data_IF_409228274510
#
_entry.id   IF_409228274510
#
_cell.length_a   1.000
_cell.length_b   1.000
_cell.length_c   1.000
_cell.angle_alpha   90.00
_cell.angle_beta   90.00
_cell.angle_gamma   90.00
#
_symmetry.space_group_name_H-M   'P 1'
#
loop_
_entity.id
_entity.type
_entity.pdbx_description
1 polymer ?
#
# COMPACT_ATOMS: atom_id res chain seq x y z
N UNK A 1 -6.29 7.24 -0.32
CA UNK A 1 -7.33 6.41 0.98
C UNK A 1 -6.94 5.31 1.24
N UNK A 2 -6.76 4.19 0.65
CA UNK A 2 -6.44 2.73 0.71
C UNK A 2 -5.30 2.80 0.91
N UNK A 3 -4.12 3.44 0.20
CA UNK A 3 -2.70 3.41 0.61
C UNK A 3 -2.60 3.90 1.95
N UNK A 4 -2.56 4.62 2.58
CA UNK A 4 -3.02 5.32 3.81
C UNK A 4 -3.47 4.31 4.71
N UNK A 5 -4.63 3.39 4.87
CA UNK A 5 -4.98 2.54 5.40
C UNK A 5 -4.22 1.58 5.75
N UNK A 6 -3.25 0.91 4.36
CA UNK A 6 -2.90 -0.19 4.57
C UNK A 6 -1.43 0.39 5.51
N UNK A 7 -0.93 1.55 5.24
CA UNK A 7 0.22 2.11 5.19
C UNK A 7 0.28 1.87 7.13
N UNK A 8 -0.96 2.63 7.56
CA UNK A 8 -1.25 2.77 9.34
C UNK A 8 -1.48 1.51 9.74
N UNK A 9 -1.89 0.50 8.61
CA UNK A 9 -2.64 -0.41 9.71
C UNK A 9 -1.02 -1.47 9.44
N UNK A 10 -0.13 -1.50 8.86
CA UNK A 10 1.27 -1.81 8.90
C UNK A 10 2.01 -1.50 10.06
N UNK A 11 2.32 -0.11 10.09
CA UNK A 11 2.92 0.31 11.23
C UNK A 11 2.05 0.14 12.36
N UNK A 12 0.62 -0.21 12.88
CA UNK A 12 0.28 -0.52 13.79
C UNK A 12 0.65 -1.61 14.25
N UNK A 13 0.22 -3.31 13.15
CA UNK A 13 0.52 -4.63 13.61
C UNK A 13 2.33 -4.51 13.55
N UNK A 14 2.71 -3.60 13.47
CA UNK A 14 4.44 -3.66 13.81
C UNK A 14 4.68 -3.67 15.11
N UNK A 15 3.56 -2.73 15.62
CA UNK A 15 3.96 -1.51 17.30
C UNK A 15 4.66 -0.36 16.74
N UNK A 16 4.30 0.13 15.91
CA UNK A 16 4.73 1.65 15.39
C UNK A 16 3.87 2.51 15.76
N UNK A 17 4.11 2.93 16.69
CA UNK A 17 2.78 3.91 16.92
C UNK A 17 3.12 5.51 16.50
N UNK A 18 2.41 5.80 14.94
CA UNK A 18 3.56 7.15 14.31
C UNK A 18 3.13 7.78 14.93
N UNK A 19 1.85 8.52 15.72
CA UNK A 19 1.66 9.70 16.50
C UNK A 19 2.70 9.74 17.60
N UNK A 20 3.62 8.45 18.34
CA UNK A 20 4.29 8.74 19.20
C UNK A 20 5.71 9.08 18.77
N UNK A 21 5.38 8.86 17.29
CA UNK A 21 7.37 9.27 16.89
C UNK A 21 6.67 10.48 15.70
N UNK A 22 5.66 11.50 15.94
CA UNK A 22 5.47 12.61 15.34
C UNK A 22 5.33 12.03 14.20
N UNK A 23 5.29 11.52 13.69
CA UNK A 23 5.04 11.08 11.85
C UNK A 23 3.67 10.46 11.27
N UNK A 24 3.22 10.93 10.03
CA UNK A 24 2.00 11.35 9.79
C UNK A 24 1.69 10.61 8.15
N UNK A 25 0.88 9.81 7.83
CA UNK A 25 0.85 9.32 6.60
C UNK A 25 -0.19 10.36 5.68
N UNK A 26 0.34 11.12 4.95
CA UNK A 26 0.07 12.12 3.86
C UNK A 26 -0.06 11.27 2.41
N UNK A 27 -1.54 11.73 1.91
CA UNK A 27 -1.88 11.19 0.66
C UNK A 27 -1.95 12.42 -0.29
N UNK A 28 -1.16 12.06 -1.39
CA UNK A 28 -1.22 13.45 -2.84
C UNK A 28 -2.35 13.32 -3.64
N UNK A 29 -3.04 12.46 -3.45
CA UNK A 29 -4.26 12.38 -4.34
C UNK A 29 -3.54 12.56 -6.07
N UNK A 30 -2.25 12.12 -6.28
CA UNK A 30 -2.07 11.60 -7.50
C UNK A 30 -0.21 12.16 -7.33
N UNK A 31 0.54 10.94 -8.17
CA UNK A 31 1.75 10.98 -7.89
C UNK A 31 2.73 12.09 -8.57
N UNK A 32 1.90 12.51 -9.49
CA UNK A 32 2.50 13.34 -10.39
C UNK A 32 2.30 14.90 -9.00
N UNK A 33 1.98 15.09 -8.21
CA UNK A 33 1.84 16.10 -7.32
C UNK A 33 2.97 16.00 -6.43
N UNK A 34 3.55 15.34 -6.18
CA UNK A 34 4.78 14.99 -5.32
C UNK A 34 6.09 15.85 -5.68
N UNK A 35 6.33 16.16 -6.25
CA UNK A 35 7.84 17.51 -6.79
C UNK A 35 7.18 18.25 -6.43
N UNK A 36 6.05 18.97 -6.32
CA UNK A 36 5.50 20.14 -5.71
C UNK A 36 5.45 20.00 -3.99
N UNK A 37 4.67 19.29 -4.09
CA UNK A 37 4.92 18.71 -1.98
C UNK A 37 5.85 18.76 -2.02
N UNK A 38 7.23 18.29 -2.40
CA UNK A 38 8.19 17.47 -1.65
C UNK A 38 8.94 18.73 -1.95
N UNK A 39 9.01 19.89 -2.78
CA UNK A 39 9.58 21.35 -2.49
C UNK A 39 9.13 21.69 -1.29
N UNK A 40 7.93 21.92 -1.22
CA UNK A 40 7.78 22.64 0.28
C UNK A 40 8.28 21.64 1.57
N UNK A 41 7.99 20.88 1.92
CA UNK A 41 8.43 19.37 2.69
C UNK A 41 9.65 19.10 2.86
N UNK A 42 10.46 18.80 1.67
CA UNK A 42 12.09 18.67 1.80
C UNK A 42 12.62 19.36 2.28
N UNK A 43 13.89 19.15 1.79
CA UNK A 43 15.54 20.32 2.54
C UNK A 43 15.16 21.32 1.39
N UNK A 44 14.40 21.49 0.67
CA UNK A 44 14.07 22.84 0.31
C UNK A 44 13.08 23.69 0.55
N UNK A 45 12.79 23.32 1.67
CA UNK A 45 11.25 23.81 2.23
C UNK A 45 11.70 24.15 3.77
N UNK A 46 10.26 22.92 4.15
CA UNK A 46 10.84 22.92 5.44
C UNK A 46 11.43 22.06 6.50
N UNK A 47 12.27 20.98 5.42
CA UNK A 47 13.55 20.05 5.85
C UNK A 47 12.95 19.19 6.92
N UNK A 48 11.61 18.88 6.50
CA UNK A 48 11.11 17.50 7.10
C UNK A 48 11.49 16.10 6.42
N UNK A 49 11.90 15.49 7.02
CA UNK A 49 12.08 13.86 6.58
C UNK A 49 11.10 13.16 5.89
N UNK A 50 11.08 12.83 4.80
CA UNK A 50 9.75 12.44 3.81
C UNK A 50 10.27 10.77 3.35
N UNK A 51 9.15 9.71 3.66
CA UNK A 51 9.27 9.06 3.03
C UNK A 51 8.10 8.63 2.23
N UNK A 52 8.49 8.19 0.77
CA UNK A 52 7.40 8.23 -0.28
C UNK A 52 7.20 6.88 -0.15
N UNK A 53 5.89 6.88 -1.24
CA UNK A 53 5.52 5.33 -1.27
C UNK A 53 4.80 5.45 -3.25
N UNK A 54 4.86 4.62 -3.65
CA UNK A 54 4.67 5.13 -5.35
C UNK A 54 4.71 4.26 -6.21
N UNK A 55 3.92 3.87 -7.04
CA UNK A 55 3.73 3.01 -7.51
C UNK A 55 4.90 2.81 -8.83
N UNK A 56 5.89 1.82 -9.19
CA UNK A 56 6.73 1.21 -10.27
C UNK A 56 6.95 2.71 -11.41
N UNK A 57 5.50 2.01 -11.52
CA UNK A 57 4.96 3.17 -13.61
C UNK A 57 5.47 4.79 -13.19
N UNK A 58 5.42 5.26 -11.94
CA UNK A 58 5.09 6.56 -11.57
C UNK A 58 6.33 6.96 -10.38
N UNK A 59 7.47 6.70 -10.15
CA UNK A 59 8.46 6.41 -9.54
C UNK A 59 9.38 7.61 -10.22
N UNK A 60 9.38 7.89 -11.38
CA UNK A 60 10.18 8.18 -12.09
C UNK A 60 11.05 10.32 -11.73
N UNK A 61 9.17 10.75 -11.67
CA UNK A 61 8.61 12.30 -11.15
C UNK A 61 9.76 12.41 -9.16
N UNK A 62 8.96 11.12 -8.83
CA UNK A 62 9.50 11.59 -7.45
C UNK A 62 11.47 11.30 -7.22
N UNK A 63 11.92 10.77 -8.33
CA UNK A 63 13.41 10.70 -8.31
C UNK A 63 13.67 11.84 -8.96
N UNK A 64 13.56 12.27 -9.80
CA UNK A 64 13.99 13.67 -9.81
C UNK A 64 13.72 15.01 -9.19
N UNK A 65 12.47 14.71 -8.23
CA UNK A 65 12.43 15.83 -7.14
C UNK A 65 13.23 15.61 -6.39
N UNK A 66 13.72 14.32 -5.56
CA UNK A 66 14.60 14.23 -4.17
C UNK A 66 15.81 14.51 -4.50
N UNK A 67 16.23 14.26 -6.00
CA UNK A 67 17.66 14.20 -6.75
C UNK A 67 18.42 13.41 -6.47
N UNK A 68 19.72 13.66 -6.65
CA UNK A 68 20.78 12.11 -6.43
C UNK A 68 20.72 10.73 -7.65
N UNK A 69 21.03 9.72 -7.09
CA UNK A 69 21.62 8.38 -8.08
C UNK A 69 19.95 7.76 -7.62
N UNK A 70 19.53 7.20 -8.42
CA UNK A 70 18.47 6.23 -8.13
C UNK A 70 18.46 5.50 -6.53
N UNK A 71 20.01 4.59 -7.13
CA UNK A 71 19.85 4.30 -6.03
C UNK A 71 20.32 4.21 -4.60
N UNK A 72 20.59 5.39 -4.11
CA UNK A 72 20.48 6.63 -3.00
C UNK A 72 19.25 6.97 -3.10
N UNK A 73 18.24 7.24 -3.64
CA UNK A 73 16.89 7.16 -3.55
C UNK A 73 15.63 5.95 -3.27
N UNK A 74 15.99 4.73 -3.89
CA UNK A 74 15.10 3.81 -3.86
C UNK A 74 15.41 2.84 -2.84
N UNK A 75 14.13 2.63 -1.99
CA UNK A 75 14.40 1.64 -0.98
C UNK A 75 15.74 2.36 0.61
N UNK A 76 15.52 4.01 -0.05
CA UNK A 76 16.35 4.80 1.15
C UNK A 76 15.03 5.84 1.42
N UNK A 77 14.71 6.42 0.55
CA UNK A 77 13.35 7.59 0.92
C UNK A 77 12.30 7.60 -0.06
N UNK A 78 12.33 6.66 -0.96
CA UNK A 78 11.15 6.51 -2.12
C UNK A 78 11.60 4.71 -1.79
N UNK A 79 9.61 4.09 -1.80
CA UNK A 79 9.42 2.59 -1.70
C UNK A 79 8.73 2.58 -2.77
N UNK A 80 8.81 2.19 -3.56
CA UNK A 80 8.18 1.27 -4.85
C UNK A 80 7.09 0.43 -4.58
N UNK A 81 5.80 0.16 -5.23
CA UNK A 81 5.33 -1.03 -5.22
C UNK A 81 5.15 -1.76 -6.64
N UNK A 82 5.43 -2.74 -6.62
CA UNK A 82 5.44 -3.61 -8.41
C UNK A 82 4.51 -2.69 -9.22
N UNK A 83 3.32 -3.28 -8.59
CA UNK A 83 2.26 -2.73 -9.68
C UNK A 83 1.33 -1.67 -9.21
N UNK A 84 0.65 -2.34 -7.59
CA UNK A 84 0.00 -1.34 -6.67
C UNK A 84 0.25 -1.94 -6.08
N UNK A 85 -0.55 -1.54 -4.47
CA UNK A 85 -0.59 -2.19 -2.86
C UNK A 85 -1.30 -3.23 -3.31
N UNK A 86 -2.87 -3.08 -3.98
CA UNK A 86 -3.50 -4.25 -3.97
C UNK A 86 -2.72 -5.32 -4.59
N UNK A 87 -2.08 -5.18 -5.56
CA UNK A 87 -1.27 -6.37 -6.21
C UNK A 87 0.08 -6.83 -5.09
N UNK A 88 0.28 -6.42 -4.39
CA UNK A 88 1.40 -6.64 -3.41
C UNK A 88 0.90 -7.52 -2.32
N UNK A 89 -0.05 -6.79 -1.31
CA UNK A 89 -1.02 -7.61 -0.64
C UNK A 89 -1.49 -9.01 -0.86
N UNK A 90 -1.99 -8.90 -1.94
CA UNK A 90 -2.91 -9.93 -2.76
C UNK A 90 -1.42 -11.35 -2.99
N UNK A 91 -0.57 -10.64 -3.57
CA UNK A 91 0.59 -11.78 -3.74
C UNK A 91 1.39 -12.02 -2.39
N UNK A 92 1.70 -11.20 -1.66
CA UNK A 92 2.68 -11.61 0.04
C UNK A 92 1.87 -12.05 0.64
N UNK A 93 0.31 -11.94 1.24
CA UNK A 93 -0.82 -12.57 2.07
C UNK A 93 -0.93 -13.96 1.74
N UNK A 94 -1.35 -13.79 0.19
CA UNK A 94 -1.79 -15.18 -0.62
C UNK A 94 -3.17 -15.17 -1.40
N UNK A 95 -3.60 -15.40 -2.17
CA UNK A 95 -5.43 -14.83 -2.51
C UNK A 95 -6.29 -15.76 -1.79
N UNK A 96 -5.74 -16.71 -1.56
CA UNK A 96 -6.82 -17.52 -0.63
C UNK A 96 -7.62 -16.72 0.62
N UNK A 97 -6.08 -16.62 1.63
CA UNK A 97 -6.42 -15.45 3.13
C UNK A 97 -6.65 -14.58 2.88
N UNK A 98 -6.43 -13.55 1.79
CA UNK A 98 -7.32 -11.94 1.39
C UNK A 98 -8.50 -12.75 1.12
N UNK A 99 -9.06 -13.75 -0.01
CA UNK A 99 -10.14 -13.95 -0.41
C UNK A 99 -11.34 -14.49 0.76
N UNK A 100 -10.87 -14.80 1.57
CA UNK A 100 -11.67 -15.51 2.93
C UNK A 100 -11.59 -13.91 3.87
N UNK A 101 -10.57 -13.01 3.59
CA UNK A 101 -10.82 -12.17 4.92
C UNK A 101 -12.05 -11.21 4.10
N UNK A 102 -12.14 -11.09 2.68
CA UNK A 102 -13.15 -10.32 2.00
C UNK A 102 -14.50 -11.21 1.63
N UNK A 103 -14.87 -12.46 2.26
CA UNK A 103 -15.98 -12.73 2.30
C UNK A 103 -16.28 -12.83 3.64
N UNK A 104 -15.51 -12.99 4.51
CA UNK A 104 -15.73 -12.79 6.21
C UNK A 104 -15.74 -11.07 6.64
N UNK A 105 -15.91 -10.35 6.02
CA UNK A 105 -16.08 -9.10 6.00
C UNK A 105 -17.23 -8.46 5.38
N UNK A 106 -18.09 -9.23 4.51
CA UNK A 106 -19.33 -9.35 3.59
C UNK A 106 -18.97 -8.44 2.24
N UNK A 107 -17.53 -8.06 2.17
CA UNK A 107 -17.02 -7.37 1.21
C UNK A 107 -17.38 -8.13 -0.54
N UNK A 108 -16.95 -8.92 -0.27
CA UNK A 108 -17.47 -10.03 -1.41
C UNK A 108 -18.69 -10.60 -1.03
N UNK A 109 -19.86 -10.75 -1.72
CA UNK A 109 -21.05 -11.77 -1.44
C UNK A 109 -20.52 -12.92 -0.82
N UNK A 110 -20.12 -13.59 -1.77
CA UNK A 110 -19.70 -15.22 -1.54
C UNK A 110 -18.54 -15.37 -1.96
N UNK A 111 -17.82 -16.42 -2.15
CA UNK A 111 -16.65 -17.41 -2.59
C UNK A 111 -17.00 -16.74 -4.06
N UNK A 112 -18.15 -17.38 -4.62
CA UNK A 112 -18.11 -17.54 -6.39
C UNK A 112 -18.00 -16.28 -6.37
N UNK A 113 -18.67 -14.84 -6.56
CA UNK A 113 -18.03 -13.71 -6.79
C UNK A 113 -16.70 -13.80 -6.98
N UNK A 114 -15.58 -13.85 -6.24
CA UNK A 114 -14.28 -13.91 -6.56
C UNK A 114 -13.76 -14.73 -7.14
N UNK A 115 -14.19 -16.03 -7.26
CA UNK A 115 -13.91 -17.25 -8.63
C UNK A 115 -13.94 -16.85 -9.38
N UNK A 116 -15.26 -16.53 -9.91
CA UNK A 116 -16.10 -15.97 -11.15
C UNK A 116 -15.19 -14.74 -11.66
N UNK A 117 -14.34 -13.68 -10.45
CA UNK A 117 -13.58 -12.78 -11.24
C UNK A 117 -12.17 -13.45 -11.29
N UNK A 118 -11.90 -14.30 -10.65
CA UNK A 118 -10.03 -15.08 -10.81
C UNK A 118 -10.40 -16.00 -11.92
N UNK A 119 -11.79 -16.61 -12.29
CA UNK A 119 -11.52 -17.61 -13.34
C UNK A 119 -10.83 -19.12 -12.71
N UNK A 120 -11.25 -18.84 -11.27
CA UNK A 120 -10.92 -20.40 -10.49
C UNK A 120 -11.99 -20.72 -10.05
N UNK A 121 -11.27 -22.20 -9.60
CA UNK A 121 -12.39 -22.99 -9.03
C UNK A 121 -12.44 -22.90 -7.54
N UNK A 122 -10.87 -22.57 -6.65
CA UNK A 122 -10.93 -22.70 -5.21
C UNK A 122 -10.10 -21.21 -5.10
N UNK A 123 -10.37 -20.89 -3.41
CA UNK A 123 -9.79 -19.64 -3.49
C UNK A 123 -8.17 -20.20 -3.39
N UNK A 124 -7.42 -21.81 -3.18
CA UNK A 124 -6.24 -21.77 -3.46
C UNK A 124 -5.65 -21.42 -4.34
N UNK A 125 -6.29 -21.88 -5.62
CA UNK A 125 -6.14 -22.02 -6.94
C UNK A 125 -6.20 -20.52 -7.49
N UNK A 126 -6.83 -19.35 -6.57
CA UNK A 126 -6.93 -17.83 -7.29
C UNK A 126 -5.75 -17.20 -7.48
N UNK A 127 -5.31 -16.79 -9.02
CA UNK A 127 -4.44 -15.81 -9.06
C UNK A 127 -4.33 -14.65 -8.57
N UNK A 128 -3.54 -14.35 -7.70
CA UNK A 128 -3.25 -13.46 -7.30
C UNK A 128 -3.47 -12.02 -7.76
N UNK A 129 -3.03 -11.54 -8.96
CA UNK A 129 -3.34 -10.23 -10.11
C UNK A 129 -4.52 -10.18 -10.08
N UNK A 130 -5.60 -11.74 -9.93
CA UNK A 130 -6.65 -11.52 -10.89
C UNK A 130 -7.12 -10.90 -9.24
N UNK A 131 -7.02 -11.45 -7.99
CA UNK A 131 -7.58 -10.99 -7.17
C UNK A 131 -7.71 -9.55 -6.53
N UNK A 132 -6.45 -8.75 -6.97
CA UNK A 132 -6.24 -7.71 -7.04
C UNK A 132 -7.29 -7.04 -8.25
N UNK A 133 -7.24 -7.29 -8.97
CA UNK A 133 -7.75 -6.64 -10.27
C UNK A 133 -9.53 -7.06 -9.74
N UNK A 134 -10.14 -7.82 -8.68
CA UNK A 134 -11.30 -7.58 -7.68
C UNK A 134 -11.47 -7.03 -6.54
N UNK A 135 -10.25 -6.66 -5.93
CA UNK A 135 -10.08 -5.24 -5.41
C UNK A 135 -10.30 -4.19 -5.33
N UNK A 136 -9.59 -4.17 -7.27
CA UNK A 136 -9.81 -2.56 -7.17
C UNK A 136 -10.52 -2.21 -8.54
N UNK A 137 -11.80 -3.03 -8.47
CA UNK A 137 -13.02 -2.86 -9.64
C UNK A 137 -13.95 -1.79 -9.45
N UNK A 138 -14.29 -1.66 -9.97
CA UNK A 138 -15.53 -0.33 -10.19
C UNK A 138 -16.48 -1.09 -9.41
N UNK A 139 -16.96 -0.83 -8.37
CA UNK A 139 -18.86 -1.32 -7.56
C UNK A 139 -19.72 -0.40 -8.85
N UNK A 140 -19.57 -0.32 -9.31
CA UNK A 140 -20.91 0.58 -10.60
C UNK A 140 -20.93 1.64 -10.62
N UNK A 141 -21.41 2.44 -11.36
CA UNK A 141 -22.13 4.11 -11.20
C UNK A 141 -22.64 4.82 -10.50
N UNK A 142 -21.61 5.82 -9.96
CA UNK A 142 -22.18 6.73 -8.53
C UNK A 142 -21.54 5.63 -7.77
N UNK A 143 -21.47 4.26 -7.42
CA UNK A 143 -20.85 3.85 -6.05
C UNK A 143 -19.06 3.65 -5.98
N UNK A 144 -18.32 3.79 -6.49
CA UNK A 144 -16.86 4.38 -6.90
C UNK A 144 -16.13 2.94 -7.39
N UNK A 145 -15.08 2.91 -5.98
CA UNK A 145 -14.25 1.44 -6.48
C UNK A 145 -14.71 0.51 -4.96
N UNK A 146 -14.49 -0.80 -5.54
CA UNK A 146 -13.91 -1.60 -4.12
C UNK A 146 -12.34 -1.65 -3.89
N UNK A 147 -11.22 -0.42 -3.98
CA UNK A 147 -10.61 0.14 -3.67
C UNK A 147 -10.34 0.42 -2.29
N UNK A 148 -10.72 1.09 -1.89
CA UNK A 148 -11.09 1.45 -0.30
C UNK A 148 -11.44 0.38 0.92
N UNK A 149 -12.87 0.29 0.28
CA UNK A 149 -13.66 -1.29 0.78
C UNK A 149 -12.47 -2.57 1.44
N UNK A 150 -11.62 -2.85 0.22
CA UNK A 150 -11.05 -3.96 0.42
C UNK A 150 -9.78 -3.73 0.84
N UNK A 151 -8.82 -2.67 1.57
CA UNK A 151 -8.11 -1.78 1.77
C UNK A 151 -8.64 -1.80 3.12
N UNK A 152 -9.79 -1.75 3.64
CA UNK A 152 -10.46 -1.75 5.16
C UNK A 152 -10.32 -2.69 5.66
N UNK A 153 -10.96 -3.61 4.92
CA UNK A 153 -11.24 -5.43 5.55
C UNK A 153 -9.56 -5.53 5.74
N UNK A 154 -8.68 -5.41 4.92
CA UNK A 154 -7.22 -5.96 5.23
C UNK A 154 -6.48 -5.12 6.20
N UNK A 155 -6.41 -3.97 6.46
CA UNK A 155 -6.21 -3.16 7.64
C UNK A 155 -7.05 -3.14 9.22
N UNK A 156 -8.01 -3.75 8.39
CA UNK A 156 -8.38 -4.49 10.05
C UNK A 156 -7.96 -5.88 10.61
N UNK A 157 -7.47 -6.18 9.97
CA UNK A 157 -7.04 -7.95 9.52
C UNK A 157 -5.54 -7.93 9.96
N UNK A 158 -4.90 -6.97 9.77
CA UNK A 158 -3.35 -6.96 9.54
C UNK A 158 -2.87 -7.44 10.31
N UNK A 159 -1.80 -8.91 10.10
CA UNK A 159 -0.87 -9.45 11.37
C UNK A 159 0.40 -8.61 10.78
N UNK A 160 1.65 -8.95 11.72
CA UNK A 160 2.78 -8.44 11.60
C UNK A 160 3.44 -9.06 10.55
N UNK A 161 2.48 -10.39 10.38
CA UNK A 161 3.06 -11.02 9.56
C UNK A 161 2.81 -10.78 8.02
N UNK A 162 1.75 -10.17 7.85
CA UNK A 162 1.09 -9.97 6.90
C UNK A 162 2.01 -8.30 6.14
N UNK A 163 1.80 -7.34 6.87
CA UNK A 163 2.64 -6.16 6.92
C UNK A 163 4.22 -6.73 6.15
N UNK A 164 4.88 -7.84 7.17
CA UNK A 164 6.21 -8.28 6.36
C UNK A 164 6.04 -8.53 4.96
N UNK A 165 5.35 -9.10 4.47
CA UNK A 165 4.89 -9.83 3.10
C UNK A 165 4.63 -8.84 2.18
N UNK A 166 4.29 -7.51 2.46
CA UNK A 166 4.16 -6.50 2.02
C UNK A 166 5.47 -5.47 1.37
N UNK A 167 5.84 -5.63 0.50
CA UNK A 167 7.46 -5.81 0.44
C UNK A 167 7.74 -4.49 0.79
N UNK A 168 7.33 -3.39 -0.11
CA UNK A 168 7.42 -1.80 -0.48
C UNK A 168 6.74 -1.48 0.92
N UNK A 169 6.09 -1.56 1.66
CA UNK A 169 5.69 -1.18 3.07
C UNK A 169 6.38 -1.73 4.37
N UNK A 170 7.07 -3.19 3.79
CA UNK A 170 7.91 -3.54 4.98
C UNK A 170 8.80 -2.79 4.62
N UNK A 171 9.45 -2.42 3.84
CA UNK A 171 10.99 -1.56 3.79
C UNK A 171 10.64 -0.41 3.98
N UNK A 172 9.85 0.69 3.72
CA UNK A 172 9.66 1.71 4.76
C UNK A 172 9.35 1.78 5.89
N UNK A 173 8.54 0.97 6.28
CA UNK A 173 8.55 1.11 8.30
C UNK A 173 10.01 0.72 9.03
N UNK A 174 10.70 -0.29 8.01
CA UNK A 174 12.24 -0.55 8.56
C UNK A 174 12.75 0.84 8.49
N UNK A 175 12.93 1.40 7.36
CA UNK A 175 13.45 2.54 7.30
C UNK A 175 13.13 3.35 8.09
N UNK A 176 11.87 3.60 8.47
CA UNK A 176 11.29 4.45 9.19
C UNK A 176 11.90 3.97 10.66
N UNK A 177 11.94 3.03 11.26
CA UNK A 177 12.20 2.53 12.30
C UNK A 177 14.07 3.23 12.54
N UNK A 178 14.70 3.02 11.39
CA UNK A 178 16.16 2.79 11.64
C UNK A 178 16.30 4.52 11.80
N UNK A 179 15.49 4.97 11.18
CA UNK A 179 15.53 6.78 11.24
C UNK A 179 15.32 6.93 12.73
N UNK A 180 14.31 6.68 13.50
CA UNK A 180 13.63 7.15 14.73
C UNK A 180 14.95 6.57 15.68
N UNK A 181 15.74 5.59 15.56
CA UNK A 181 16.89 5.62 16.52
C UNK A 181 18.25 5.81 16.37
N UNK A 182 18.05 6.65 15.23
CA UNK A 182 19.75 7.34 14.87
C UNK A 182 19.41 9.30 15.52
#
# INVERSE_FOLDING_TARGET
MADRLIVEAAARARGISLDRIGAVVFELGGADKFPEVYKLLGPKGFDIQVLGLVDEAEKNPWLGAVGGRPKDVLGCSIFASVTDLEDEYCRGIGAEEVGQRLIAAKDARDERAILDSCEATSLAEADPLRLAAFCRASLGKGRGSRKVPAALVIAKTMTAEDASKIASIDALLTELEKRIQA
#
